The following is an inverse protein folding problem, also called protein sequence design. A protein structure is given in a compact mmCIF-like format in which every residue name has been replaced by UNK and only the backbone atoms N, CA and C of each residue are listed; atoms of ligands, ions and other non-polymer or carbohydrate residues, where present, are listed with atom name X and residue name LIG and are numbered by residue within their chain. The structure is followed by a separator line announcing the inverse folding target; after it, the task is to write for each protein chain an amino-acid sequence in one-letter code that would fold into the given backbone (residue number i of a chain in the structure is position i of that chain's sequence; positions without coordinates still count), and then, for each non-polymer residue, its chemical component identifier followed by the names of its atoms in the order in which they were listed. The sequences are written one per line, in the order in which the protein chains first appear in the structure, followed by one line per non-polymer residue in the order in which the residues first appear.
data_IF_071196481199
#
_entry.id   IF_071196481199
#
_cell.length_a   1.000
_cell.length_b   1.000
_cell.length_c   1.000
_cell.angle_alpha   90.00
_cell.angle_beta   90.00
_cell.angle_gamma   90.00
#
_symmetry.space_group_name_H-M   'P 1'
#
loop_
_entity.id
_entity.type
_entity.pdbx_description
1 polymer ?
#
# COMPACT_ATOMS: atom_id res chain seq x y z
N UNK A 1 -60.11 -11.98 -72.69
CA UNK A 1 -60.91 -11.78 -71.39
C UNK A 1 -59.43 -12.01 -70.54
N UNK A 2 -58.62 -13.56 -70.16
CA UNK A 2 -58.06 -13.78 -69.54
C UNK A 2 -56.40 -12.99 -69.81
N UNK A 3 -55.88 -12.89 -70.93
CA UNK A 3 -54.68 -11.64 -70.84
C UNK A 3 -54.41 -10.41 -70.02
N UNK A 4 -55.95 -9.86 -69.92
CA UNK A 4 -55.92 -8.17 -69.24
C UNK A 4 -56.53 -8.68 -67.20
N UNK A 5 -56.78 -9.37 -67.58
CA UNK A 5 -57.05 -10.18 -66.34
C UNK A 5 -55.57 -10.68 -65.28
N UNK A 6 -54.61 -11.09 -66.05
CA UNK A 6 -53.26 -11.10 -65.36
C UNK A 6 -52.51 -10.07 -65.07
N UNK A 7 -52.65 -8.97 -66.27
CA UNK A 7 -51.71 -7.93 -66.02
C UNK A 7 -52.26 -6.81 -64.65
N UNK A 8 -53.79 -6.91 -64.54
CA UNK A 8 -54.19 -6.58 -62.97
C UNK A 8 -53.75 -6.83 -62.22
N UNK A 9 -53.47 -8.44 -62.18
CA UNK A 9 -53.11 -9.08 -61.34
C UNK A 9 -51.49 -9.01 -60.93
N UNK A 10 -50.31 -8.80 -62.04
CA UNK A 10 -49.21 -8.23 -61.73
C UNK A 10 -49.33 -6.95 -61.23
N UNK A 11 -50.21 -5.51 -61.24
CA UNK A 11 -50.11 -4.57 -61.01
C UNK A 11 -50.60 -4.10 -59.51
N UNK A 12 -51.47 -5.17 -58.76
CA UNK A 12 -52.07 -5.54 -57.59
C UNK A 12 -51.18 -6.25 -56.89
N UNK A 13 -50.23 -7.29 -57.41
CA UNK A 13 -49.09 -7.78 -56.84
C UNK A 13 -47.87 -6.52 -56.79
N UNK A 14 -47.59 -5.72 -57.51
CA UNK A 14 -46.28 -4.79 -57.42
C UNK A 14 -46.46 -3.52 -56.08
N UNK A 15 -48.04 -3.22 -56.16
CA UNK A 15 -48.49 -2.42 -55.16
C UNK A 15 -48.69 -3.01 -53.64
N UNK A 16 -48.64 -4.26 -53.25
CA UNK A 16 -48.26 -4.35 -52.36
C UNK A 16 -47.07 -4.50 -51.53
N UNK A 17 -46.45 -5.59 -52.83
CA UNK A 17 -44.87 -5.42 -52.20
C UNK A 17 -44.08 -4.01 -51.76
N UNK A 18 -44.66 -2.71 -53.17
CA UNK A 18 -43.98 -1.38 -52.14
C UNK A 18 -44.71 -1.21 -51.22
N UNK A 19 -45.41 -2.00 -50.15
CA UNK A 19 -46.18 -1.18 -48.70
C UNK A 19 -45.65 -2.15 -47.56
N UNK A 20 -44.16 -3.51 -48.15
CA UNK A 20 -44.01 -4.40 -47.21
C UNK A 20 -42.53 -3.47 -46.65
N UNK A 21 -42.15 -2.48 -47.08
CA UNK A 21 -40.88 -2.41 -46.52
C UNK A 21 -41.13 -1.30 -45.70
N UNK A 22 -41.12 -1.70 -44.32
CA UNK A 22 -41.33 -0.75 -43.09
C UNK A 22 -39.58 -0.39 -42.68
N UNK A 23 -39.23 1.19 -42.22
CA UNK A 23 -37.65 1.28 -41.91
C UNK A 23 -38.18 1.29 -40.51
N UNK A 24 -37.59 0.45 -39.84
CA UNK A 24 -37.54 0.31 -37.98
C UNK A 24 -36.57 1.29 -37.56
N UNK A 25 -37.02 2.70 -36.95
CA UNK A 25 -35.99 3.44 -36.76
C UNK A 25 -35.48 2.93 -35.56
N UNK A 26 -34.25 2.79 -35.70
CA UNK A 26 -33.48 2.07 -34.19
C UNK A 26 -33.24 2.71 -33.32
N UNK A 27 -33.59 2.85 -32.30
CA UNK A 27 -33.89 3.58 -31.07
C UNK A 27 -32.02 4.03 -30.76
N UNK A 28 -31.52 5.28 -30.44
CA UNK A 28 -30.27 5.52 -30.23
C UNK A 28 -29.47 4.34 -29.39
N UNK A 29 -28.25 4.10 -29.69
CA UNK A 29 -27.99 3.18 -28.53
C UNK A 29 -27.65 3.76 -27.24
N UNK A 30 -28.35 3.42 -26.02
CA UNK A 30 -27.86 3.83 -24.38
C UNK A 30 -26.92 3.00 -24.27
N UNK A 31 -26.02 3.65 -23.54
CA UNK A 31 -24.55 3.38 -23.30
C UNK A 31 -24.79 3.92 -21.77
N UNK A 32 -24.60 2.32 -21.33
CA UNK A 32 -24.61 2.80 -19.56
C UNK A 32 -23.42 3.77 -19.06
N UNK A 33 -23.60 4.66 -18.38
CA UNK A 33 -22.58 5.47 -17.72
C UNK A 33 -22.20 4.66 -17.09
N UNK A 34 -20.39 4.38 -17.59
CA UNK A 34 -19.79 3.57 -16.77
C UNK A 34 -19.59 3.64 -15.20
N UNK A 35 -19.79 2.59 -14.22
CA UNK A 35 -19.88 3.17 -13.06
C UNK A 35 -17.77 3.83 -12.59
N UNK A 36 -18.10 4.54 -12.09
CA UNK A 36 -16.95 5.63 -11.52
C UNK A 36 -16.06 4.17 -11.39
N UNK A 37 -14.79 3.85 -11.42
CA UNK A 37 -13.97 3.11 -10.61
C UNK A 37 -14.17 3.20 -9.34
N UNK A 38 -14.41 3.13 -8.34
CA UNK A 38 -14.42 3.11 -6.85
C UNK A 38 -13.00 2.69 -6.95
N UNK A 39 -11.78 3.32 -6.70
CA UNK A 39 -10.56 3.13 -6.53
C UNK A 39 -11.14 2.55 -4.92
N UNK A 40 -10.04 1.57 -4.55
CA UNK A 40 -10.34 0.90 -3.35
C UNK A 40 -9.89 1.91 -2.13
N UNK A 41 -9.45 2.40 -0.96
CA UNK A 41 -9.05 3.25 -0.09
C UNK A 41 -7.56 2.65 -0.11
N UNK A 42 -6.35 3.48 -0.74
CA UNK A 42 -5.03 2.72 -0.11
C UNK A 42 -4.66 3.01 1.05
N UNK A 43 -4.27 1.45 1.73
CA UNK A 43 -3.67 1.75 3.18
C UNK A 43 -2.58 3.02 3.03
N UNK A 44 -2.41 3.22 4.20
CA UNK A 44 -0.86 4.12 4.55
C UNK A 44 -0.62 3.46 5.95
N UNK A 45 0.99 4.26 6.25
CA UNK A 45 1.27 3.47 7.19
C UNK A 45 2.35 4.13 7.80
N UNK A 46 1.66 4.92 8.99
CA UNK A 46 2.25 5.81 10.23
C UNK A 46 3.18 4.88 11.41
N UNK A 47 4.65 5.15 11.73
CA UNK A 47 5.38 4.20 12.35
C UNK A 47 5.55 6.11 13.54
N UNK A 48 5.59 6.20 14.75
CA UNK A 48 6.09 6.72 15.77
C UNK A 48 6.91 6.03 16.43
N UNK A 49 8.26 6.95 17.28
CA UNK A 49 9.09 6.18 17.77
C UNK A 49 9.13 7.72 18.58
N UNK A 50 9.22 7.25 20.07
CA UNK A 50 9.35 8.30 21.00
C UNK A 50 10.53 7.72 21.67
N UNK A 51 11.77 8.37 21.83
CA UNK A 51 12.90 8.25 21.83
C UNK A 51 12.79 8.70 23.71
N UNK A 52 13.20 7.21 24.60
CA UNK A 52 13.60 7.36 25.92
C UNK A 52 12.55 7.37 26.54
N UNK A 53 11.01 6.99 26.05
CA UNK A 53 9.47 6.72 26.97
C UNK A 53 9.77 5.35 27.05
N UNK A 54 9.94 5.33 28.28
CA UNK A 54 9.82 4.06 29.23
C UNK A 54 8.20 3.84 29.03
N UNK A 55 7.53 2.73 28.69
CA UNK A 55 5.91 2.17 28.94
C UNK A 55 5.48 2.82 30.62
N UNK A 56 6.06 2.24 31.69
CA UNK A 56 5.64 2.50 32.75
C UNK A 56 5.49 4.10 33.55
N UNK A 57 6.58 4.85 32.95
CA UNK A 57 6.18 6.35 33.09
C UNK A 57 5.38 6.29 32.55
N UNK A 58 5.16 5.93 31.10
CA UNK A 58 3.73 6.98 30.13
C UNK A 58 2.25 6.24 31.14
N UNK A 59 2.65 5.10 31.45
CA UNK A 59 1.03 4.31 32.58
C UNK A 59 1.14 5.44 33.96
N UNK A 60 1.86 6.49 34.21
CA UNK A 60 1.24 7.27 35.34
C UNK A 60 0.51 8.39 34.79
N UNK A 61 1.05 8.82 33.54
CA UNK A 61 0.03 10.29 33.05
C UNK A 61 -0.36 9.71 31.47
N UNK A 62 -1.23 9.60 30.92
CA UNK A 62 -1.29 9.14 29.41
C UNK A 62 -1.70 10.77 28.96
N UNK A 63 -1.29 11.22 28.26
CA UNK A 63 -2.12 12.42 27.29
C UNK A 63 -3.09 11.83 26.38
N UNK A 64 -4.29 13.18 26.54
CA UNK A 64 -5.54 13.01 26.28
C UNK A 64 -5.53 12.41 24.63
N UNK A 65 -4.36 12.60 23.82
CA UNK A 65 -4.79 12.14 22.55
C UNK A 65 -3.97 10.32 22.49
N UNK A 66 -3.14 10.31 23.19
CA UNK A 66 -2.57 8.81 22.94
C UNK A 66 -3.86 8.40 23.64
N UNK A 67 -4.39 8.64 24.82
CA UNK A 67 -5.74 7.65 25.67
C UNK A 67 -6.57 7.38 24.22
N UNK A 68 -7.16 8.34 23.58
CA UNK A 68 -7.78 7.98 22.23
C UNK A 68 -7.69 6.83 20.91
N UNK A 69 -6.14 6.95 21.26
CA UNK A 69 -5.23 5.77 20.34
C UNK A 69 -5.37 4.75 20.67
N UNK A 70 -5.49 5.03 22.20
CA UNK A 70 -5.36 3.27 22.85
C UNK A 70 -6.82 2.98 22.82
N UNK A 71 -7.45 3.59 23.12
CA UNK A 71 -9.44 3.28 23.32
C UNK A 71 -10.00 2.87 21.90
N UNK A 72 -9.11 2.98 21.28
CA UNK A 72 -9.30 2.39 19.64
C UNK A 72 -8.43 1.51 18.39
N UNK A 73 -7.69 0.90 19.62
CA UNK A 73 -6.42 0.12 19.37
C UNK A 73 -5.99 -0.76 19.99
N UNK A 74 -4.65 -1.30 19.64
CA UNK A 74 -3.83 -2.48 20.50
C UNK A 74 -2.76 -1.94 20.85
N UNK A 75 -2.72 -2.46 22.37
CA UNK A 75 -1.50 -1.45 23.01
C UNK A 75 -1.44 -2.64 24.12
N UNK A 76 -0.25 -2.31 24.44
CA UNK A 76 1.10 -2.31 25.53
C UNK A 76 1.60 -1.66 26.66
N UNK A 77 1.95 -1.88 27.43
CA UNK A 77 2.68 -0.92 27.93
C UNK A 77 3.86 -1.90 28.31
N UNK A 78 3.71 -3.33 28.41
CA UNK A 78 4.88 -3.97 28.14
C UNK A 78 5.60 -4.48 27.26
N UNK A 79 6.72 -3.88 27.22
CA UNK A 79 8.09 -4.22 26.05
C UNK A 79 9.03 -4.76 26.78
N UNK A 80 9.97 -5.71 25.63
CA UNK A 80 11.07 -6.04 26.08
C UNK A 80 11.85 -5.66 25.15
N UNK A 81 13.02 -4.95 25.61
CA UNK A 81 14.53 -4.41 25.02
C UNK A 81 14.87 -5.67 24.42
N UNK A 82 15.88 -5.00 23.72
CA UNK A 82 17.14 -5.97 23.28
C UNK A 82 18.36 -6.07 24.74
N UNK A 83 19.36 -6.99 24.31
CA UNK A 83 19.98 -7.07 25.42
C UNK A 83 21.01 -5.15 25.48
N UNK A 84 21.32 -4.84 23.89
CA UNK A 84 21.71 -3.58 23.79
C UNK A 84 20.78 -2.34 23.62
N UNK A 85 20.56 -1.74 24.37
CA UNK A 85 19.53 -0.83 24.52
C UNK A 85 19.80 0.44 23.98
N UNK A 86 21.28 0.72 23.12
CA UNK A 86 21.70 2.21 22.83
C UNK A 86 20.80 2.59 21.88
N UNK A 87 20.54 4.04 21.56
CA UNK A 87 20.00 4.36 20.36
C UNK A 87 19.66 3.62 19.10
N UNK A 88 20.92 3.97 18.89
CA UNK A 88 21.50 3.21 17.45
C UNK A 88 21.11 1.63 17.12
N UNK A 89 21.20 0.68 18.22
CA UNK A 89 20.76 -0.78 18.27
C UNK A 89 19.15 -0.79 17.92
N UNK A 90 18.86 -0.48 19.30
CA UNK A 90 17.17 0.09 19.18
C UNK A 90 16.60 0.30 17.39
N UNK A 91 16.94 1.12 17.02
CA UNK A 91 16.49 1.55 16.26
C UNK A 91 16.61 0.70 15.04
N UNK A 92 17.55 0.23 14.81
CA UNK A 92 17.90 -0.91 13.85
C UNK A 92 17.24 -2.17 14.58
N UNK A 93 17.38 -2.59 15.60
CA UNK A 93 16.58 -3.53 15.53
C UNK A 93 14.49 -3.01 15.55
N UNK A 94 14.33 -2.29 15.61
CA UNK A 94 13.21 -1.99 14.98
C UNK A 94 12.78 -1.88 13.18
N UNK A 95 13.95 -1.92 13.08
CA UNK A 95 13.71 -1.52 11.09
C UNK A 95 14.22 -3.21 10.42
N UNK A 96 15.13 -4.00 11.28
CA UNK A 96 15.56 -4.85 10.73
C UNK A 96 14.38 -6.36 10.96
N UNK A 97 13.85 -5.94 12.54
CA UNK A 97 12.58 -6.57 13.34
C UNK A 97 13.46 -8.18 13.80
N UNK A 98 15.41 -7.94 13.66
CA UNK A 98 16.17 -9.08 14.65
C UNK A 98 17.06 -8.07 15.45
N UNK A 99 17.43 -8.82 16.41
CA UNK A 99 18.24 -8.48 17.42
C UNK A 99 19.56 -7.89 16.78
N UNK A 100 20.42 -6.97 18.24
CA UNK A 100 21.99 -6.71 17.72
C UNK A 100 22.90 -7.76 17.39
N UNK A 101 22.63 -8.91 18.41
CA UNK A 101 23.30 -10.66 18.07
C UNK A 101 23.02 -10.81 16.45
N UNK A 102 22.36 -10.31 15.54
CA UNK A 102 22.07 -10.51 14.27
C UNK A 102 22.10 -9.73 13.46
N UNK A 103 22.27 -9.20 13.88
CA UNK A 103 22.11 -7.37 12.92
C UNK A 103 23.69 -6.49 13.10
N UNK A 104 23.76 -6.85 14.36
CA UNK A 104 25.51 -6.68 14.37
C UNK A 104 25.56 -4.74 14.29
N UNK A 105 24.96 -3.95 14.46
CA UNK A 105 25.24 -2.52 14.55
C UNK A 105 24.27 -1.80 15.96
N UNK A 106 26.22 -1.17 16.48
CA UNK A 106 26.05 -1.17 17.54
C UNK A 106 26.21 0.18 18.12
N UNK A 107 26.59 1.08 16.76
CA UNK A 107 27.84 2.37 17.33
C UNK A 107 26.77 3.00 15.82
N UNK A 108 26.97 4.78 16.39
CA UNK A 108 26.19 5.72 15.65
C UNK A 108 26.65 6.02 13.89
N UNK A 109 27.75 5.29 13.50
CA UNK A 109 28.05 4.74 11.70
C UNK A 109 27.07 3.86 11.25
N UNK A 110 26.11 3.36 12.05
CA UNK A 110 24.64 2.49 11.19
C UNK A 110 25.42 1.52 10.81
N UNK A 111 26.68 0.99 11.12
CA UNK A 111 27.20 -0.10 9.81
C UNK A 111 27.82 -1.76 10.88
N UNK A 112 27.13 -2.45 10.03
CA UNK A 112 27.31 -3.47 10.99
C UNK A 112 28.89 -3.91 11.43
N UNK A 113 29.46 -4.57 12.41
CA UNK A 113 30.69 -4.69 12.43
C UNK A 113 30.58 -6.26 12.04
N UNK A 114 31.81 -6.41 11.77
CA UNK A 114 32.56 -7.86 11.74
C UNK A 114 32.45 -8.54 13.36
N UNK A 115 32.35 -9.79 13.51
CA UNK A 115 32.64 -10.36 14.24
C UNK A 115 34.13 -10.27 14.81
N UNK A 116 34.29 -9.62 16.36
CA UNK A 116 36.04 -9.48 16.89
C UNK A 116 36.57 -11.04 16.49
N UNK A 117 36.25 -11.91 16.69
CA UNK A 117 36.55 -13.57 16.59
C UNK A 117 36.61 -13.67 15.44
N UNK A 118 36.03 -13.25 14.58
CA UNK A 118 36.49 -13.79 12.89
C UNK A 118 36.01 -12.77 11.62
N UNK A 119 37.00 -11.56 11.59
CA UNK A 119 37.31 -10.72 11.15
C UNK A 119 36.87 -10.88 9.10
N UNK A 120 37.14 -11.94 9.09
CA UNK A 120 36.96 -12.16 7.40
C UNK A 120 35.66 -12.80 7.40
N UNK A 121 35.07 -13.29 8.22
CA UNK A 121 33.42 -13.21 7.95
C UNK A 121 32.45 -12.40 7.33
N UNK A 122 31.73 -12.83 6.75
CA UNK A 122 30.91 -12.06 5.85
C UNK A 122 29.82 -10.98 7.22
N UNK A 123 29.78 -9.75 6.59
CA UNK A 123 29.28 -8.98 7.43
C UNK A 123 27.38 -9.54 7.35
N UNK A 124 26.85 -9.92 8.07
CA UNK A 124 25.28 -10.19 8.25
C UNK A 124 24.80 -9.24 7.61
N UNK A 125 24.01 -8.85 6.84
CA UNK A 125 23.22 -7.74 6.38
C UNK A 125 21.87 -8.31 6.69
N UNK A 126 21.16 -7.58 7.71
CA UNK A 126 19.70 -7.18 7.83
C UNK A 126 19.19 -6.37 7.53
N UNK A 127 17.96 -6.86 6.09
CA UNK A 127 17.36 -5.57 5.49
C UNK A 127 16.50 -5.16 6.33
N UNK A 128 16.52 -3.92 6.17
CA UNK A 128 15.53 -3.07 6.99
C UNK A 128 13.87 -2.89 5.87
N UNK A 129 12.78 -2.91 6.66
CA UNK A 129 11.28 -3.17 6.66
C UNK A 129 11.34 -1.85 4.86
N UNK A 130 12.14 -0.56 5.10
CA UNK A 130 12.48 0.03 4.15
C UNK A 130 13.00 -0.33 2.77
N UNK A 131 14.03 -0.74 3.06
CA UNK A 131 14.75 -1.82 1.78
C UNK A 131 13.88 -2.38 1.60
N UNK A 132 12.96 -3.10 1.99
CA UNK A 132 11.76 -4.20 1.40
C UNK A 132 11.14 -3.41 0.93
N UNK A 133 10.12 -2.56 1.07
CA UNK A 133 9.77 -1.41 0.62
C UNK A 133 9.91 -1.25 -0.71
N UNK A 134 11.39 -0.53 -0.85
CA UNK A 134 12.10 -0.08 -2.13
C UNK A 134 12.04 -1.02 -3.16
N UNK A 135 12.59 -2.03 -2.76
CA UNK A 135 12.63 -3.38 -3.51
C UNK A 135 11.02 -3.84 -3.84
N UNK A 136 10.30 -3.93 -3.44
CA UNK A 136 8.75 -4.81 -3.43
C UNK A 136 7.98 -4.07 -4.28
N UNK A 137 8.09 -2.65 -3.71
CA UNK A 137 6.92 -1.28 -4.05
C UNK A 137 7.48 -0.43 -4.26
N UNK A 138 8.39 0.00 -4.90
CA UNK A 138 9.07 1.50 -5.48
C UNK A 138 8.11 2.60 -5.56
N UNK A 139 6.78 2.24 -6.03
CA UNK A 139 5.74 3.10 -6.04
C UNK A 139 5.04 4.08 -4.99
N UNK A 140 4.98 3.04 -3.32
CA UNK A 140 5.14 3.86 -2.40
C UNK A 140 6.58 4.91 -1.83
N UNK A 141 5.26 6.55 -2.11
CA UNK A 141 6.25 7.25 -1.53
C UNK A 141 6.02 7.21 -0.11
N UNK A 142 7.42 7.52 0.26
CA UNK A 142 7.93 7.40 2.01
C UNK A 142 8.93 8.27 2.39
N UNK A 143 8.70 8.69 3.81
CA UNK A 143 9.15 10.04 4.52
C UNK A 143 9.34 10.03 5.47
N UNK A 144 10.50 10.09 6.21
CA UNK A 144 11.03 10.02 7.23
C UNK A 144 11.54 11.48 7.77
N UNK A 145 10.64 11.71 9.19
CA UNK A 145 11.18 13.12 9.91
C UNK A 145 11.82 12.33 11.27
N UNK A 146 12.85 12.86 11.19
CA UNK A 146 13.74 12.53 12.48
C UNK A 146 14.85 13.93 13.09
N UNK A 147 14.71 14.03 14.05
CA UNK A 147 16.06 15.13 14.78
C UNK A 147 17.07 14.71 14.76
N UNK A 148 16.91 12.98 14.52
CA UNK A 148 18.92 12.61 14.03
C UNK A 148 18.97 12.52 12.99
N UNK A 149 19.99 13.28 12.29
CA UNK A 149 20.41 13.52 10.87
C UNK A 149 20.78 12.16 10.59
N UNK A 150 21.86 11.31 11.30
CA UNK A 150 22.17 9.89 10.95
C UNK A 150 21.26 8.78 10.43
N UNK A 151 19.87 8.74 11.66
CA UNK A 151 19.13 8.10 10.93
C UNK A 151 18.20 8.31 9.98
N UNK A 152 18.08 9.57 9.09
CA UNK A 152 17.24 10.20 7.91
C UNK A 152 18.61 9.62 6.77
N UNK A 153 19.91 9.79 7.18
CA UNK A 153 20.85 10.09 5.85
C UNK A 153 21.55 8.23 5.71
N UNK A 154 21.45 7.70 7.00
CA UNK A 154 21.90 6.06 6.50
C UNK A 154 20.80 5.13 6.67
N UNK A 155 19.38 5.05 6.61
CA UNK A 155 18.20 4.07 6.28
C UNK A 155 17.60 4.46 5.51
N UNK A 156 18.09 4.16 3.67
CA UNK A 156 17.42 4.24 2.67
C UNK A 156 17.80 2.79 2.06
#
# INVERSE_FOLDING_TARGET
MKKNLFKYLILLWTIILYNSCTVYDNPAPYFEDSEEEVTPPQRKILLISIDGLVGRELEKSIPKNLQSLIDKGKFTFNSISDEKSNPVSTWTTMMTGVNSSIHHVEDETFTAKADASDQHAEIAFAPTFFYRFFATRPEYNTTIVSSWEPLVLNYW
#
